data_IF_515829227563
#
_entry.id   IF_515829227563
#
_cell.length_a   1.000
_cell.length_b   1.000
_cell.length_c   1.000
_cell.angle_alpha   90.00
_cell.angle_beta   90.00
_cell.angle_gamma   90.00
#
_symmetry.space_group_name_H-M   'P 1'
#
loop_
_entity.id
_entity.type
_entity.pdbx_description
1 polymer ?
#
# COMPACT_ATOMS: atom_id res chain seq x y z
N UNK A 1 -34.96 54.13 51.36
CA UNK A 1 -36.00 52.96 50.51
C UNK A 1 -35.69 53.69 49.25
N UNK A 2 -35.79 52.68 48.25
CA UNK A 2 -36.09 52.66 47.04
C UNK A 2 -34.58 53.37 45.68
N UNK A 3 -34.18 52.40 44.60
CA UNK A 3 -34.84 51.10 44.11
C UNK A 3 -33.87 51.50 42.99
N UNK A 4 -32.82 50.12 42.94
CA UNK A 4 -32.27 49.74 42.24
C UNK A 4 -32.45 49.18 40.62
N UNK A 5 -32.22 49.98 39.50
CA UNK A 5 -33.18 49.37 37.86
C UNK A 5 -31.53 49.06 37.38
N UNK A 6 -31.73 47.52 36.69
CA UNK A 6 -30.73 46.89 36.45
C UNK A 6 -29.72 47.29 35.08
N UNK A 7 -28.68 46.71 34.85
CA UNK A 7 -28.39 45.85 33.54
C UNK A 7 -28.82 46.25 32.52
N UNK A 8 -28.00 46.37 31.01
CA UNK A 8 -27.77 45.74 29.79
C UNK A 8 -26.09 45.61 29.44
N UNK A 9 -25.22 44.62 29.53
CA UNK A 9 -24.32 44.57 29.02
C UNK A 9 -24.00 44.02 27.53
N UNK A 10 -23.28 44.18 26.87
CA UNK A 10 -22.78 43.49 25.83
C UNK A 10 -21.42 43.34 25.66
N UNK A 11 -21.58 41.99 26.13
CA UNK A 11 -20.30 40.98 25.73
C UNK A 11 -20.51 40.47 24.61
N UNK A 12 -19.31 41.10 23.46
CA UNK A 12 -18.96 40.73 22.12
C UNK A 12 -17.66 39.59 22.41
N UNK A 13 -17.95 38.57 22.95
CA UNK A 13 -16.97 37.13 22.75
C UNK A 13 -16.69 37.10 21.32
N UNK A 14 -15.46 37.60 21.18
CA UNK A 14 -14.73 37.49 19.74
C UNK A 14 -14.47 35.96 19.99
N UNK A 15 -14.97 34.91 19.02
CA UNK A 15 -14.74 33.28 18.98
C UNK A 15 -13.57 33.54 18.25
N UNK A 16 -12.72 33.58 18.50
CA UNK A 16 -10.90 33.25 18.05
C UNK A 16 -10.82 31.79 17.82
N UNK A 17 -10.98 31.56 16.36
CA UNK A 17 -10.64 29.81 16.19
C UNK A 17 -9.53 29.50 16.06
N UNK A 18 -9.28 28.56 17.34
CA UNK A 18 -7.69 28.50 17.29
C UNK A 18 -7.90 27.40 15.89
N UNK A 19 -6.97 27.61 14.98
CA UNK A 19 -6.68 26.87 14.20
C UNK A 19 -5.85 25.42 14.53
N UNK A 20 -6.27 24.38 14.37
CA UNK A 20 -5.62 23.06 14.80
C UNK A 20 -4.29 23.06 13.68
N UNK A 21 -3.23 23.33 14.41
CA UNK A 21 -2.60 22.98 14.07
C UNK A 21 -1.70 21.95 13.91
N UNK A 22 -2.33 20.82 12.90
CA UNK A 22 -1.88 19.54 12.96
C UNK A 22 -0.39 19.24 12.28
N UNK A 23 0.43 19.36 13.56
CA UNK A 23 1.70 18.85 12.97
C UNK A 23 1.96 17.79 12.26
N UNK A 24 2.42 17.79 11.30
CA UNK A 24 2.38 16.21 10.22
C UNK A 24 3.76 15.70 10.77
N UNK A 25 3.83 14.59 11.44
CA UNK A 25 5.05 14.30 11.55
C UNK A 25 5.94 13.82 10.53
N UNK A 26 7.47 14.61 11.00
CA UNK A 26 8.49 14.46 9.86
C UNK A 26 8.81 12.66 10.05
N UNK A 27 8.72 12.31 8.74
CA UNK A 27 8.97 10.64 8.27
C UNK A 27 10.69 11.10 8.06
N UNK A 28 11.33 10.86 8.82
CA UNK A 28 12.99 10.78 8.24
C UNK A 28 12.41 9.88 7.29
N UNK A 29 13.26 10.42 5.99
CA UNK A 29 13.48 9.85 4.79
C UNK A 29 14.62 9.33 4.81
N UNK A 30 14.74 8.28 4.93
CA UNK A 30 16.49 7.11 4.80
C UNK A 30 16.69 7.26 3.25
N UNK A 31 16.68 8.49 2.71
CA UNK A 31 16.85 8.37 1.70
C UNK A 31 18.19 7.79 1.05
N UNK A 32 18.65 6.43 0.84
CA UNK A 32 19.20 5.89 -0.21
C UNK A 32 18.92 4.24 -0.80
N UNK A 33 17.84 4.19 0.01
CA UNK A 33 17.72 2.40 -0.80
C UNK A 33 15.70 2.62 -1.34
N UNK A 34 14.98 2.93 -0.48
CA UNK A 34 13.46 2.90 -0.75
C UNK A 34 13.05 3.33 -2.14
N UNK A 35 13.51 2.83 -3.55
CA UNK A 35 12.55 3.16 -4.30
C UNK A 35 10.99 2.78 -3.85
N UNK A 36 10.43 3.69 -3.75
CA UNK A 36 9.15 4.01 -3.09
C UNK A 36 7.93 2.57 -3.46
N UNK A 37 7.74 1.66 -3.03
CA UNK A 37 7.20 0.41 -3.75
C UNK A 37 5.85 0.54 -3.69
N UNK A 38 4.94 0.62 -5.11
CA UNK A 38 3.73 1.37 -5.16
C UNK A 38 2.97 0.36 -5.43
N UNK A 39 1.58 0.44 -5.06
CA UNK A 39 0.54 -0.34 -5.07
C UNK A 39 0.16 -1.03 -6.64
N UNK A 40 -0.08 -1.26 -7.19
CA UNK A 40 -0.19 -2.25 -8.54
C UNK A 40 1.49 -2.64 -9.26
N UNK A 41 2.81 -2.69 -8.48
CA UNK A 41 3.56 -3.55 -8.97
C UNK A 41 3.21 -4.67 -9.08
N UNK A 42 3.97 -5.64 -10.21
CA UNK A 42 3.23 -7.19 -10.43
C UNK A 42 4.53 -8.47 -10.34
N UNK A 43 4.45 -9.40 -9.54
CA UNK A 43 5.29 -9.91 -9.79
C UNK A 43 4.80 -11.59 -10.16
N UNK A 44 5.92 -11.67 -10.77
CA UNK A 44 5.43 -13.09 -11.34
C UNK A 44 6.53 -14.17 -10.88
N UNK A 45 5.71 -14.96 -11.17
CA UNK A 45 6.47 -16.58 -10.97
C UNK A 45 7.44 -17.04 -12.05
N UNK A 46 8.56 -16.89 -11.70
CA UNK A 46 9.85 -17.88 -12.44
C UNK A 46 10.48 -19.03 -12.61
N UNK A 47 9.20 -20.04 -11.57
CA UNK A 47 9.59 -21.40 -11.51
C UNK A 47 8.83 -22.20 -11.26
N UNK A 48 8.81 -23.56 -10.88
CA UNK A 48 7.86 -24.55 -10.51
C UNK A 48 7.76 -24.81 -9.28
N UNK A 49 9.21 -24.50 -8.70
CA UNK A 49 9.24 -23.98 -7.42
C UNK A 49 8.21 -23.11 -6.48
N UNK A 50 7.89 -21.92 -7.49
CA UNK A 50 7.06 -20.76 -6.93
C UNK A 50 8.21 -19.61 -6.20
N UNK A 51 9.60 -19.37 -7.12
CA UNK A 51 9.99 -17.97 -6.69
C UNK A 51 9.10 -17.14 -7.96
N UNK A 52 9.21 -15.72 -7.15
CA UNK A 52 8.57 -14.71 -7.64
C UNK A 52 9.28 -13.30 -8.00
N UNK A 53 9.51 -12.82 -9.19
CA UNK A 53 10.55 -11.38 -9.46
C UNK A 53 9.24 -10.43 -9.28
N UNK A 54 9.95 -9.05 -9.10
CA UNK A 54 9.20 -8.15 -9.67
C UNK A 54 9.30 -7.55 -10.87
N UNK A 55 8.50 -7.33 -11.88
CA UNK A 55 8.53 -7.25 -12.94
C UNK A 55 9.02 -5.04 -13.29
N UNK A 56 9.94 -4.98 -13.95
CA UNK A 56 10.04 -3.80 -14.00
C UNK A 56 9.69 -2.55 -14.32
N UNK A 57 8.08 -2.96 -14.88
CA UNK A 57 7.13 -2.34 -15.32
C UNK A 57 5.70 -3.39 -15.32
N UNK A 58 4.90 -2.67 -14.51
CA UNK A 58 3.66 -3.39 -14.38
C UNK A 58 2.91 -3.56 -15.52
N UNK A 59 3.22 -2.83 -16.54
CA UNK A 59 2.55 -2.66 -17.53
C UNK A 59 3.24 -3.84 -18.29
N UNK A 60 4.27 -4.29 -18.67
CA UNK A 60 4.69 -5.63 -19.14
C UNK A 60 4.29 -6.53 -19.25
N UNK A 61 3.41 -7.06 -18.20
CA UNK A 61 3.07 -8.00 -17.67
C UNK A 61 1.24 -8.30 -18.99
N UNK A 62 1.70 -9.48 -18.86
CA UNK A 62 0.85 -10.39 -19.48
C UNK A 62 0.28 -11.76 -19.64
N UNK A 63 -1.14 -11.66 -19.02
CA UNK A 63 -1.39 -12.87 -18.65
C UNK A 63 -1.48 -14.03 -19.68
N UNK A 64 -1.91 -13.95 -20.81
CA UNK A 64 -1.21 -14.94 -21.85
C UNK A 64 0.38 -15.92 -21.77
N UNK A 65 0.96 -15.04 -20.74
CA UNK A 65 2.27 -15.71 -20.65
C UNK A 65 2.55 -16.85 -19.69
N UNK A 66 1.43 -16.91 -18.63
CA UNK A 66 1.32 -17.96 -17.94
C UNK A 66 1.01 -19.36 -18.39
N UNK A 67 2.35 -20.25 -18.34
CA UNK A 67 2.26 -21.49 -18.36
C UNK A 67 1.62 -22.27 -17.51
N UNK A 68 0.72 -23.07 -17.54
CA UNK A 68 0.03 -24.62 -16.74
C UNK A 68 1.49 -25.07 -16.22
N UNK A 69 2.56 -25.11 -16.01
CA UNK A 69 3.43 -25.68 -15.36
C UNK A 69 4.16 -25.77 -13.96
N UNK A 70 3.49 -25.32 -13.24
CA UNK A 70 3.49 -25.29 -11.84
C UNK A 70 1.89 -24.96 -10.79
N UNK A 71 2.23 -25.66 -9.49
CA UNK A 71 1.13 -25.62 -8.69
C UNK A 71 0.59 -23.65 -8.38
N UNK A 72 1.56 -23.17 -8.22
CA UNK A 72 1.45 -21.96 -7.86
C UNK A 72 0.89 -20.45 -8.57
N UNK A 73 0.31 -19.42 -7.70
CA UNK A 73 -0.08 -18.77 -8.66
C UNK A 73 0.88 -17.94 -9.44
N UNK A 74 0.31 -17.67 -10.91
CA UNK A 74 1.14 -17.08 -11.80
C UNK A 74 1.48 -15.61 -11.87
N UNK A 75 0.61 -14.64 -10.89
CA UNK A 75 1.21 -13.93 -10.60
C UNK A 75 0.19 -13.07 -9.45
N UNK A 76 1.18 -11.95 -8.78
CA UNK A 76 0.63 -11.84 -7.62
C UNK A 76 0.82 -9.63 -8.64
N UNK A 77 -0.31 -8.90 -7.11
CA UNK A 77 -0.39 -7.71 -7.37
C UNK A 77 -0.21 -7.11 -5.93
N UNK A 78 0.99 -6.17 -6.21
CA UNK A 78 0.77 -5.51 -4.43
C UNK A 78 0.24 -4.25 -4.54
N UNK A 79 -0.68 -4.46 -3.24
CA UNK A 79 -2.40 -3.77 -2.78
C UNK A 79 -1.67 -2.31 -2.13
N UNK A 80 -2.41 -1.38 -2.00
CA UNK A 80 -1.88 -0.13 -1.26
C UNK A 80 -2.22 -0.32 0.41
N UNK A 81 -1.71 -1.85 1.09
CA UNK A 81 -1.88 -1.76 2.51
C UNK A 81 0.12 -1.15 2.40
N UNK A 82 0.14 -0.48 3.52
CA UNK A 82 1.06 -0.04 4.15
C UNK A 82 2.14 -1.48 4.62
N UNK A 83 3.32 -1.81 3.77
CA UNK A 83 4.59 -2.41 4.12
C UNK A 83 5.35 -2.82 3.29
N UNK A 84 6.34 -3.81 3.20
CA UNK A 84 7.07 -3.77 2.84
C UNK A 84 7.08 -5.36 1.59
N UNK A 85 7.48 -5.16 0.34
CA UNK A 85 7.46 -6.55 -0.09
C UNK A 85 8.47 -6.64 -0.94
N UNK A 86 9.61 -7.78 -0.76
CA UNK A 86 11.10 -8.03 -1.15
C UNK A 86 10.37 -8.01 -2.72
N UNK A 87 11.46 -7.58 -3.92
CA UNK A 87 11.58 -7.51 -5.00
C UNK A 87 11.48 -9.07 -5.10
N UNK A 88 12.37 -9.95 -4.53
CA UNK A 88 12.26 -11.47 -4.84
C UNK A 88 11.70 -12.09 -3.56
N UNK A 89 10.78 -13.25 -3.63
CA UNK A 89 10.10 -13.78 -2.39
C UNK A 89 10.15 -15.38 -2.93
N UNK A 90 9.71 -16.28 -2.30
CA UNK A 90 9.70 -17.76 -3.09
C UNK A 90 7.88 -17.96 -2.06
N UNK A 91 7.37 -19.02 -2.61
CA UNK A 91 5.73 -19.39 -2.39
C UNK A 91 5.35 -19.65 -1.17
N UNK A 92 6.24 -19.64 -0.06
CA UNK A 92 5.77 -19.27 1.15
C UNK A 92 5.71 -17.81 2.00
N UNK A 93 6.81 -17.38 1.44
CA UNK A 93 6.49 -15.63 1.58
C UNK A 93 5.70 -15.46 1.02
N UNK A 94 5.00 -15.51 -0.11
CA UNK A 94 3.82 -15.45 -1.35
C UNK A 94 2.68 -15.14 0.08
N UNK A 95 2.51 -16.67 0.49
CA UNK A 95 1.57 -16.91 1.11
C UNK A 95 1.33 -15.99 2.41
N UNK A 96 2.63 -15.87 2.67
CA UNK A 96 2.70 -14.86 3.78
C UNK A 96 2.19 -13.11 4.05
N UNK A 97 2.64 -12.77 2.79
CA UNK A 97 2.73 -11.48 2.21
C UNK A 97 0.87 -11.21 1.84
N UNK A 98 0.24 -12.85 1.20
CA UNK A 98 -1.35 -12.54 0.67
C UNK A 98 -1.96 -12.17 2.12
N UNK A 99 -1.73 -13.38 3.44
CA UNK A 99 -2.18 -13.26 4.46
C UNK A 99 -2.47 -12.33 5.41
N UNK A 100 -1.09 -11.25 4.83
CA UNK A 100 -0.65 -9.62 5.41
C UNK A 100 -1.61 -8.39 4.65
N UNK A 101 -2.29 -9.24 3.52
CA UNK A 101 -3.31 -8.00 2.58
C UNK A 101 -1.83 -7.15 2.06
N UNK A 102 -0.77 -7.11 1.61
CA UNK A 102 0.01 -7.00 0.87
C UNK A 102 0.90 -6.88 -0.07
N UNK A 103 -0.31 -8.31 -1.03
CA UNK A 103 -0.04 -8.96 -2.36
C UNK A 103 -1.69 -9.16 -2.78
N UNK A 104 -1.87 -9.68 -3.75
CA UNK A 104 -3.30 -10.00 -4.03
C UNK A 104 -3.08 -10.79 -5.25
N UNK A 105 -3.62 -11.66 -5.63
CA UNK A 105 -3.96 -12.37 -6.92
C UNK A 105 -3.80 -11.76 -8.08
N UNK A 106 -3.11 -11.27 -8.79
CA UNK A 106 -3.20 -10.81 -9.93
C UNK A 106 -3.57 -11.60 -11.32
N UNK A 107 -3.47 -12.32 -11.56
CA UNK A 107 -4.00 -13.80 -12.20
C UNK A 107 -4.69 -14.62 -11.59
N UNK A 108 -5.69 -15.50 -11.90
CA UNK A 108 -6.26 -16.79 -11.57
C UNK A 108 -5.67 -18.01 -11.84
N UNK A 109 -4.79 -17.52 -13.08
CA UNK A 109 -4.09 -18.91 -13.48
C UNK A 109 -3.08 -19.49 -12.68
N UNK A 110 -2.49 -20.33 -12.57
CA UNK A 110 -1.38 -21.01 -12.12
C UNK A 110 -0.31 -21.10 -13.08
N UNK A 111 1.13 -21.68 -12.26
CA UNK A 111 1.97 -21.85 -13.03
C UNK A 111 3.22 -20.71 -13.14
N UNK A 112 3.85 -20.88 -14.35
CA UNK A 112 5.32 -20.16 -14.59
C UNK A 112 5.30 -18.91 -15.65
N UNK A 113 5.30 -17.76 -15.71
CA UNK A 113 5.35 -16.91 -15.98
C UNK A 113 6.90 -17.15 -16.95
N UNK A 114 6.65 -17.22 -18.63
CA UNK A 114 8.03 -17.05 -19.12
C UNK A 114 8.44 -15.96 -20.23
N UNK A 115 7.97 -14.41 -19.68
CA UNK A 115 8.63 -13.52 -20.55
C UNK A 115 8.42 -12.55 -19.16
N UNK A 116 9.40 -12.24 -18.45
CA UNK A 116 10.19 -11.47 -17.69
C UNK A 116 10.88 -10.40 -18.85
#
# INVERSE_FOLDING_TARGET
MKTIKKLSGSFLLGLAVIGLALSASAFTENSEQAAKQMAGEIYVNTSTSGDYEKLPSPGDYLDSNCEDLGEHTCSWQRTDVPGSVPDNFNASQADSLEQAGLITPNSMSKGTYVNP
#
